data_IF_675841781464
#
_entry.id   IF_675841781464
#
_cell.length_a   1.000
_cell.length_b   1.000
_cell.length_c   1.000
_cell.angle_alpha   90.00
_cell.angle_beta   90.00
_cell.angle_gamma   90.00
#
_symmetry.space_group_name_H-M   'P 1'
#
loop_
_entity.id
_entity.type
_entity.pdbx_description
1 polymer ?
#
# COMPACT_ATOMS: atom_id res chain seq x y z
N UNK A 1 36.16 19.98 22.89
CA UNK A 1 36.24 19.09 21.45
C UNK A 1 35.11 19.37 21.31
N UNK A 2 34.72 19.80 20.16
CA UNK A 2 33.62 20.41 19.12
C UNK A 2 33.24 18.88 18.86
N UNK A 3 31.72 18.45 19.45
CA UNK A 3 31.27 17.00 18.44
C UNK A 3 31.08 17.72 16.88
N UNK A 4 31.88 17.31 16.02
CA UNK A 4 31.00 17.78 14.34
C UNK A 4 30.18 16.73 14.02
N UNK A 5 29.08 17.32 13.98
CA UNK A 5 27.86 16.52 13.45
C UNK A 5 28.29 16.37 12.21
N UNK A 6 28.71 15.34 11.90
CA UNK A 6 28.73 14.85 10.66
C UNK A 6 27.02 14.14 10.39
N UNK A 7 26.89 15.25 9.72
CA UNK A 7 25.64 14.94 9.15
C UNK A 7 25.91 14.18 7.36
N UNK A 8 25.90 12.87 7.82
CA UNK A 8 26.21 12.02 6.42
C UNK A 8 24.29 12.06 6.13
N UNK A 9 24.58 12.45 5.15
CA UNK A 9 23.04 12.83 4.13
C UNK A 9 22.91 10.80 4.26
N UNK A 10 22.26 9.98 4.98
CA UNK A 10 22.00 8.40 5.18
C UNK A 10 21.16 8.72 3.74
N UNK A 11 21.58 8.53 2.64
CA UNK A 11 20.22 7.84 1.23
C UNK A 11 19.71 6.62 1.71
N UNK A 12 18.60 6.54 1.89
CA UNK A 12 18.08 5.20 2.02
C UNK A 12 17.40 4.68 0.35
N UNK A 13 17.73 3.32 -0.34
CA UNK A 13 17.70 3.17 -1.46
C UNK A 13 16.63 1.62 -1.27
N UNK A 14 16.40 1.52 -2.62
CA UNK A 14 15.48 0.24 -2.69
C UNK A 14 16.54 -0.84 -2.42
N UNK A 15 17.85 -0.91 -2.64
CA UNK A 15 18.49 -1.71 -2.55
C UNK A 15 19.11 -2.22 -0.50
N UNK A 16 18.89 -1.24 0.44
CA UNK A 16 18.69 -1.15 1.36
C UNK A 16 18.05 -2.14 2.19
N UNK A 17 18.92 -3.12 3.32
CA UNK A 17 17.85 -4.00 3.58
C UNK A 17 17.22 -3.21 4.91
N UNK A 18 16.13 -4.15 4.75
CA UNK A 18 14.91 -3.94 6.39
C UNK A 18 16.16 -3.48 7.85
N UNK A 19 16.93 -4.76 7.87
CA UNK A 19 17.65 -4.29 9.06
C UNK A 19 18.58 -2.98 9.10
N UNK A 20 19.57 -2.89 8.03
CA UNK A 20 20.33 -1.44 7.90
C UNK A 20 19.21 -0.48 7.79
N UNK A 21 18.09 -0.41 7.48
CA UNK A 21 16.95 0.69 8.04
C UNK A 21 16.46 1.13 9.13
N UNK A 22 16.36 -0.07 9.79
CA UNK A 22 15.44 0.25 11.27
C UNK A 22 16.85 0.30 11.92
N UNK A 23 18.27 -0.03 11.68
CA UNK A 23 19.31 0.47 12.34
C UNK A 23 19.63 1.85 12.65
N UNK A 24 18.92 2.68 10.97
CA UNK A 24 19.39 3.97 10.46
C UNK A 24 18.15 4.71 11.37
N UNK A 25 17.18 4.22 11.40
CA UNK A 25 15.97 4.72 12.45
C UNK A 25 16.36 5.03 13.65
N UNK A 26 16.86 4.03 13.94
CA UNK A 26 17.29 3.96 15.30
C UNK A 26 15.81 3.68 16.40
N UNK A 27 15.98 4.04 17.39
CA UNK A 27 15.04 3.76 18.98
C UNK A 27 13.57 4.58 18.42
N UNK A 28 12.76 4.44 18.49
CA UNK A 28 11.73 5.48 18.00
C UNK A 28 10.47 4.31 18.42
N UNK A 29 9.64 4.62 19.41
CA UNK A 29 8.22 4.40 20.60
C UNK A 29 7.09 4.48 19.14
N UNK A 30 6.59 3.22 19.14
CA UNK A 30 4.89 3.11 18.96
C UNK A 30 4.25 3.97 19.11
N UNK A 31 3.65 4.59 18.54
CA UNK A 31 2.47 5.77 19.13
C UNK A 31 1.38 4.39 19.39
N UNK A 32 0.37 5.42 21.09
CA UNK A 32 -0.56 4.22 20.70
C UNK A 32 -1.65 4.59 19.99
N UNK A 33 -1.82 5.24 18.80
CA UNK A 33 -2.58 5.17 17.71
C UNK A 33 -2.13 4.94 16.60
N UNK A 34 -2.13 4.12 15.82
CA UNK A 34 -1.47 4.27 14.04
C UNK A 34 -1.68 5.62 13.52
N UNK A 35 -0.96 6.19 13.38
CA UNK A 35 -1.17 7.49 12.38
C UNK A 35 -2.02 7.00 11.24
N UNK A 36 -2.64 8.28 10.82
CA UNK A 36 -2.86 7.70 9.63
C UNK A 36 -1.74 8.69 8.24
N UNK A 37 -1.92 7.39 7.16
CA UNK A 37 -0.88 7.93 6.00
C UNK A 37 -1.01 9.86 5.43
N UNK A 38 -1.89 10.23 5.94
CA UNK A 38 -2.19 11.89 5.95
C UNK A 38 -1.23 12.54 7.28
N UNK A 39 -1.41 11.71 9.18
CA UNK A 39 -0.49 12.18 9.82
C UNK A 39 0.40 12.16 9.58
N UNK A 40 1.02 11.16 8.58
CA UNK A 40 2.56 11.17 8.50
C UNK A 40 3.21 11.41 7.64
N UNK A 41 2.39 12.09 6.23
CA UNK A 41 3.09 13.86 5.84
C UNK A 41 3.09 14.17 6.20
N UNK A 42 1.41 14.98 7.39
CA UNK A 42 1.78 16.19 7.55
C UNK A 42 1.67 16.52 9.15
N UNK A 43 2.28 17.51 9.76
CA UNK A 43 2.35 17.48 10.84
C UNK A 43 1.51 19.22 11.08
N UNK A 44 0.40 19.14 12.08
CA UNK A 44 -0.30 20.19 12.05
C UNK A 44 0.84 21.12 13.73
N UNK A 45 0.96 22.14 13.10
CA UNK A 45 1.46 22.91 14.74
C UNK A 45 0.31 23.70 15.14
N UNK A 46 0.80 24.56 16.50
CA UNK A 46 -0.49 24.66 17.26
C UNK A 46 -0.68 26.31 16.90
N UNK A 47 -0.16 26.69 16.46
CA UNK A 47 -0.54 27.81 15.10
C UNK A 47 -1.26 28.00 13.83
N UNK A 48 -2.13 26.32 13.47
CA UNK A 48 -2.54 26.10 12.17
C UNK A 48 -1.56 26.21 10.87
N UNK A 49 -0.37 26.23 11.08
CA UNK A 49 0.43 25.76 9.86
C UNK A 49 0.51 24.40 9.70
N UNK A 50 1.03 23.51 8.56
CA UNK A 50 1.07 22.53 8.43
C UNK A 50 2.55 21.99 7.51
N UNK A 51 3.35 21.68 8.47
CA UNK A 51 4.89 20.97 7.90
C UNK A 51 4.55 19.94 6.84
N UNK A 52 5.23 19.74 5.99
CA UNK A 52 4.93 18.54 5.02
C UNK A 52 6.21 17.40 5.11
N UNK A 53 6.34 16.56 5.84
CA UNK A 53 7.08 15.92 6.16
C UNK A 53 7.42 14.61 4.88
N UNK A 54 8.74 14.72 4.72
CA UNK A 54 9.17 13.70 3.47
C UNK A 54 9.51 12.46 4.60
N UNK A 55 9.23 11.65 3.59
CA UNK A 55 9.55 10.08 3.98
C UNK A 55 10.90 10.18 3.73
N UNK A 56 11.80 9.39 4.72
CA UNK A 56 12.92 8.91 4.46
C UNK A 56 13.71 7.98 3.44
N UNK A 57 13.01 6.92 3.08
CA UNK A 57 12.92 6.57 1.70
C UNK A 57 11.46 6.12 0.97
N UNK A 58 11.19 6.29 -0.06
CA UNK A 58 10.39 5.94 -1.09
C UNK A 58 10.95 4.71 -2.30
N UNK A 59 9.86 4.27 -2.47
CA UNK A 59 10.36 3.28 -4.17
C UNK A 59 9.82 4.15 -5.34
N UNK A 60 10.45 3.89 -5.92
CA UNK A 60 10.27 4.23 -7.93
C UNK A 60 9.11 4.11 -8.00
N UNK A 61 8.58 3.17 -7.78
CA UNK A 61 6.22 3.41 -8.03
C UNK A 61 5.71 3.98 -7.19
N UNK A 62 6.56 4.56 -5.93
CA UNK A 62 5.73 5.43 -4.80
C UNK A 62 4.86 4.26 -3.56
N UNK A 63 4.64 3.02 -4.13
CA UNK A 63 3.87 1.83 -3.19
C UNK A 63 4.32 2.19 -1.85
N UNK A 64 5.68 1.98 -1.55
CA UNK A 64 6.23 2.03 -0.10
C UNK A 64 6.52 3.21 0.22
N UNK A 65 6.34 3.78 1.16
CA UNK A 65 7.20 4.99 2.06
C UNK A 65 7.71 4.57 3.39
N UNK A 66 8.59 5.52 3.81
CA UNK A 66 8.97 5.04 5.32
C UNK A 66 9.38 6.63 5.82
N UNK A 67 8.55 6.70 7.26
CA UNK A 67 9.28 7.62 7.80
C UNK A 67 10.11 7.60 8.45
N UNK A 68 10.62 9.17 8.98
CA UNK A 68 11.76 8.41 10.50
C UNK A 68 11.33 7.98 11.89
N UNK A 69 9.88 8.00 11.67
CA UNK A 69 9.35 7.88 12.97
C UNK A 69 8.73 6.61 13.49
N UNK A 70 9.58 5.56 12.19
CA UNK A 70 9.41 4.27 12.58
C UNK A 70 8.00 3.67 11.80
N UNK A 71 7.06 4.53 11.39
CA UNK A 71 5.75 3.90 10.41
C UNK A 71 6.50 3.99 8.91
N UNK A 72 5.80 2.60 8.49
CA UNK A 72 5.71 2.88 6.46
C UNK A 72 4.38 2.70 6.17
N UNK A 73 3.84 3.75 5.01
CA UNK A 73 2.74 3.42 4.16
C UNK A 73 3.08 2.72 3.07
N UNK A 74 2.56 1.67 3.06
CA UNK A 74 2.19 0.72 1.73
C UNK A 74 0.92 1.30 1.10
N UNK A 75 0.69 1.28 -0.12
CA UNK A 75 -0.25 1.70 -1.53
C UNK A 75 -0.18 0.59 -2.40
N UNK A 76 -1.41 -0.08 -2.95
CA UNK A 76 -1.32 -0.61 -4.31
C UNK A 76 -2.86 -0.52 -4.31
N UNK A 77 -3.51 -1.18 -5.87
CA UNK A 77 -4.51 -0.57 -6.00
C UNK A 77 -5.75 -1.15 -5.36
N UNK A 78 -5.90 -1.73 -4.84
CA UNK A 78 -7.17 -1.99 -4.01
C UNK A 78 -6.75 -1.07 -2.85
N UNK A 79 -5.77 -0.53 -2.31
CA UNK A 79 -6.08 0.62 -1.00
C UNK A 79 -4.55 1.29 -0.28
N UNK A 80 -4.21 1.17 0.67
CA UNK A 80 -3.08 2.25 1.42
C UNK A 80 -3.40 1.47 2.82
N UNK A 81 -2.48 1.45 3.84
CA UNK A 81 -2.03 0.93 4.82
C UNK A 81 -1.20 1.53 5.73
N UNK A 82 -1.30 1.80 7.07
CA UNK A 82 0.23 2.05 7.57
C UNK A 82 0.73 1.04 8.23
N UNK A 83 1.64 0.56 8.46
CA UNK A 83 2.50 0.09 9.19
C UNK A 83 3.50 0.24 10.13
N UNK A 84 3.94 -0.27 11.23
CA UNK A 84 5.02 0.12 11.95
C UNK A 84 6.02 -0.99 11.54
N UNK A 85 6.99 -0.32 11.27
CA UNK A 85 8.54 -0.83 10.36
C UNK A 85 8.65 -1.84 10.80
N UNK A 86 9.50 -1.85 12.72
CA UNK A 86 9.81 -3.14 13.18
C UNK A 86 8.51 -4.39 13.29
N UNK A 87 7.57 -4.76 13.09
CA UNK A 87 6.22 -5.31 12.60
C UNK A 87 6.72 -5.94 11.66
N UNK A 88 7.03 -5.18 10.20
CA UNK A 88 7.52 -6.29 8.92
C UNK A 88 8.88 -6.97 9.48
N UNK A 89 9.51 -7.31 10.41
CA UNK A 89 10.59 -7.92 10.32
C UNK A 89 10.24 -9.36 10.64
N UNK A 90 8.72 -10.09 10.63
CA UNK A 90 8.36 -11.16 10.81
C UNK A 90 7.35 -11.44 10.23
N UNK A 91 6.70 -12.50 9.16
CA UNK A 91 5.19 -12.65 8.66
C UNK A 91 5.04 -14.06 8.74
N UNK A 92 4.22 -14.12 9.37
CA UNK A 92 3.54 -15.64 9.30
C UNK A 92 2.49 -16.33 8.35
N UNK A 93 3.02 -17.11 7.63
CA UNK A 93 1.76 -17.69 6.61
C UNK A 93 0.84 -18.62 7.21
N UNK A 94 -0.49 -18.43 7.16
CA UNK A 94 -0.94 -19.44 8.01
C UNK A 94 -1.54 -20.17 6.06
N UNK A 95 -2.24 -21.96 6.60
CA UNK A 95 -2.23 -22.56 5.33
C UNK A 95 -3.81 -22.93 5.96
N UNK A 96 -4.38 -23.53 5.26
CA UNK A 96 -6.08 -24.23 5.69
C UNK A 96 -5.77 -25.44 6.80
N UNK A 97 -7.10 -25.90 7.13
CA UNK A 97 -7.26 -27.22 7.55
C UNK A 97 -5.89 -27.80 6.27
N UNK A 98 -5.21 -28.64 7.26
CA UNK A 98 -4.71 -29.26 6.48
C UNK A 98 -4.83 -31.13 6.74
N UNK A 99 -5.04 -32.19 5.63
CA UNK A 99 -5.77 -32.92 6.10
C UNK A 99 -4.75 -34.02 6.53
N UNK A 100 -5.12 -35.10 7.43
CA UNK A 100 -4.59 -36.00 8.22
C UNK A 100 -3.37 -36.77 7.65
N UNK A 101 -3.28 -36.86 6.61
CA UNK A 101 -2.41 -37.23 5.77
C UNK A 101 -0.87 -36.29 5.50
N UNK A 102 -1.51 -35.17 5.44
CA UNK A 102 -0.44 -33.90 5.43
C UNK A 102 0.16 -33.31 6.52
N UNK A 103 -0.57 -33.58 7.98
CA UNK A 103 -0.37 -33.51 8.85
C UNK A 103 1.52 -33.63 9.60
N UNK A 104 1.61 -34.89 8.76
CA UNK A 104 3.01 -35.54 9.03
C UNK A 104 4.06 -35.14 8.60
N UNK A 105 4.18 -33.64 7.18
CA UNK A 105 5.34 -33.50 6.31
C UNK A 105 4.99 -31.83 6.32
N UNK A 106 3.55 -31.26 6.68
CA UNK A 106 3.38 -30.03 6.37
C UNK A 106 3.29 -29.48 7.93
N UNK A 107 3.51 -28.01 8.39
CA UNK A 107 2.78 -27.42 9.30
C UNK A 107 2.11 -26.35 8.52
N UNK A 108 0.70 -25.87 9.37
CA UNK A 108 -0.35 -25.06 9.17
C UNK A 108 0.03 -23.71 9.64
N UNK A 109 1.31 -23.58 9.98
CA UNK A 109 1.68 -22.32 10.17
C UNK A 109 3.26 -22.05 9.93
N UNK A 110 3.63 -21.53 9.14
CA UNK A 110 5.28 -21.17 8.64
C UNK A 110 5.61 -19.74 8.38
N UNK A 111 6.37 -19.59 9.90
CA UNK A 111 7.04 -18.58 10.13
C UNK A 111 8.27 -17.85 9.35
N UNK A 112 7.95 -16.40 8.55
CA UNK A 112 9.32 -15.93 8.16
C UNK A 112 9.59 -15.52 9.24
N UNK A 113 10.99 -15.22 9.80
CA UNK A 113 11.67 -14.59 10.65
C UNK A 113 12.44 -13.55 9.99
N UNK A 114 13.13 -12.63 11.64
CA UNK A 114 13.74 -11.42 10.76
C UNK A 114 15.56 -11.62 10.14
N UNK A 115 15.98 -13.04 10.65
CA UNK A 115 17.22 -13.85 9.67
C UNK A 115 16.93 -14.18 8.50
N UNK A 116 15.32 -13.50 7.91
CA UNK A 116 15.43 -14.16 6.25
C UNK A 116 15.12 -12.25 5.92
N UNK A 117 13.96 -11.82 6.72
CA UNK A 117 13.41 -10.61 6.22
C UNK A 117 13.93 -9.20 6.90
N UNK A 118 14.29 -9.21 7.50
CA UNK A 118 15.91 -8.33 7.94
C UNK A 118 17.12 -8.55 6.49
N UNK A 119 17.60 -8.95 6.21
CA UNK A 119 18.48 -9.17 5.13
C UNK A 119 18.00 -8.73 3.68
N UNK A 120 16.66 -8.81 3.73
CA UNK A 120 15.85 -8.66 2.16
C UNK A 120 16.00 -7.14 2.18
N UNK A 121 15.86 -6.49 0.97
CA UNK A 121 15.36 -5.42 0.90
C UNK A 121 14.23 -4.61 1.24
N UNK A 122 14.61 -3.62 1.70
CA UNK A 122 13.22 -3.06 3.11
C UNK A 122 11.40 -3.18 2.21
N UNK A 123 11.74 -3.03 1.38
CA UNK A 123 10.38 -2.46 0.59
C UNK A 123 9.60 -3.65 0.14
N UNK A 124 10.66 -4.86 -0.12
CA UNK A 124 10.06 -6.63 0.12
C UNK A 124 8.85 -6.97 1.57
N UNK A 125 9.41 -6.68 2.92
CA UNK A 125 8.72 -7.00 3.86
C UNK A 125 7.43 -5.89 4.12
N UNK A 126 8.04 -4.61 3.78
CA UNK A 126 6.47 -3.25 3.46
C UNK A 126 5.82 -3.90 3.07
N UNK A 127 5.68 -5.05 1.48
CA UNK A 127 4.81 -4.98 0.34
C UNK A 127 3.85 -6.52 0.95
N UNK A 128 4.78 -7.12 1.46
CA UNK A 128 4.37 -8.45 1.92
C UNK A 128 3.27 -8.52 3.17
N UNK A 129 4.02 -7.48 4.44
CA UNK A 129 2.72 -7.13 5.36
C UNK A 129 1.58 -6.53 5.08
N UNK A 130 2.03 -5.57 3.77
CA UNK A 130 1.33 -4.22 3.20
C UNK A 130 -0.05 -5.02 2.61
N UNK A 131 0.12 -5.88 1.28
CA UNK A 131 -0.98 -6.65 0.94
C UNK A 131 -1.95 -7.51 1.78
N UNK A 132 -0.96 -8.03 2.56
CA UNK A 132 -1.92 -8.96 3.77
C UNK A 132 -2.80 -8.02 4.79
N UNK A 133 -2.30 -6.55 5.09
CA UNK A 133 -3.27 -5.83 5.92
C UNK A 133 -4.41 -4.92 4.66
N UNK A 134 -3.94 -4.55 3.58
CA UNK A 134 -5.10 -4.21 2.90
C UNK A 134 -6.08 -5.49 2.46
N UNK A 135 -5.66 -6.21 2.36
CA UNK A 135 -7.01 -7.30 1.96
C UNK A 135 -7.87 -7.35 3.27
N UNK A 136 -7.14 -7.50 4.60
CA UNK A 136 -7.59 -7.76 5.55
C UNK A 136 -8.73 -6.06 5.84
N UNK A 137 -8.30 -5.26 5.83
CA UNK A 137 -8.63 -3.82 6.32
C UNK A 137 -10.02 -3.98 4.83
N UNK A 138 -9.94 -4.66 3.38
CA UNK A 138 -10.56 -4.75 2.67
C UNK A 138 -12.12 -5.87 2.87
N UNK A 139 -11.57 -6.96 3.71
CA UNK A 139 -12.50 -7.75 4.19
C UNK A 139 -13.33 -7.41 5.50
N UNK A 140 -12.53 -6.61 6.21
CA UNK A 140 -13.61 -5.79 7.03
C UNK A 140 -14.54 -5.04 6.42
N UNK A 141 -14.35 -4.23 5.22
CA UNK A 141 -15.13 -3.25 4.98
C UNK A 141 -16.67 -4.09 4.35
N UNK A 142 -16.82 -4.77 4.62
CA UNK A 142 -18.23 -5.66 4.57
C UNK A 142 -19.52 -5.07 5.15
N UNK A 143 -18.92 -4.14 6.16
CA UNK A 143 -20.01 -3.86 6.70
C UNK A 143 -19.80 -1.98 6.86
N UNK A 144 -20.25 -1.34 6.44
CA UNK A 144 -20.53 0.23 6.73
C UNK A 144 -19.57 1.02 6.41
N UNK A 145 -19.68 1.98 5.52
CA UNK A 145 -19.05 3.58 6.41
C UNK A 145 -19.57 4.28 4.92
N UNK A 146 -21.03 4.34 4.89
CA UNK A 146 -21.53 5.42 3.23
C UNK A 146 -22.18 4.58 2.33
N UNK A 147 -23.40 4.18 1.95
CA UNK A 147 -23.33 3.64 1.32
C UNK A 147 -22.92 3.49 0.13
N UNK A 148 -22.16 2.55 -1.06
CA UNK A 148 -21.45 2.93 -2.08
C UNK A 148 -20.92 2.04 -2.52
N UNK A 149 -20.63 0.80 -2.84
CA UNK A 149 -19.12 -0.22 -3.17
C UNK A 149 -18.63 1.26 -3.86
N UNK A 150 -17.25 1.93 -3.15
CA UNK A 150 -16.22 2.16 -3.80
C UNK A 150 -14.90 1.27 -4.04
N UNK A 151 -15.69 0.09 -3.82
CA UNK A 151 -14.57 -0.67 -4.75
C UNK A 151 -14.67 -0.23 -6.23
N UNK A 152 -13.56 0.33 -7.00
CA UNK A 152 -13.48 -0.43 -8.48
C UNK A 152 -14.05 -1.39 -8.35
N UNK A 153 -15.20 -1.86 -8.17
CA UNK A 153 -15.56 -3.18 -8.43
C UNK A 153 -16.07 -3.16 -10.06
N UNK A 154 -14.48 -3.76 -10.76
CA UNK A 154 -15.12 -4.85 -11.86
C UNK A 154 -16.21 -5.57 -11.17
N UNK A 155 -17.58 -5.54 -11.59
CA UNK A 155 -18.50 -6.25 -10.88
C UNK A 155 -19.25 -6.90 -12.06
N UNK A 156 -17.95 -7.69 -12.20
CA UNK A 156 -18.19 -8.98 -13.37
C UNK A 156 -18.28 -10.31 -12.52
N UNK A 157 -19.32 -10.25 -11.50
CA UNK A 157 -19.11 -11.87 -10.98
C UNK A 157 -20.73 -11.98 -11.69
N UNK A 158 -19.70 -13.15 -12.67
CA UNK A 158 -21.14 -14.42 -13.25
C UNK A 158 -20.94 -14.87 -11.96
N UNK A 159 -22.36 -15.70 -12.58
CA UNK A 159 -22.50 -17.03 -11.49
C UNK A 159 -21.42 -18.23 -11.50
N UNK A 160 -20.47 -18.01 -12.85
CA UNK A 160 -19.76 -19.36 -12.31
C UNK A 160 -18.38 -18.54 -11.35
N UNK A 161 -18.58 -17.29 -10.63
CA UNK A 161 -17.23 -16.85 -9.61
C UNK A 161 -17.92 -17.82 -8.03
N UNK A 162 -19.09 -18.42 -8.22
CA UNK A 162 -19.56 -19.10 -6.96
C UNK A 162 -18.85 -20.20 -6.89
N UNK A 163 -18.50 -20.76 -7.77
CA UNK A 163 -17.60 -22.12 -8.11
C UNK A 163 -16.10 -21.94 -7.91
N UNK A 164 -15.39 -20.77 -8.43
CA UNK A 164 -13.96 -20.23 -7.95
C UNK A 164 -14.17 -19.84 -6.33
N UNK A 165 -14.75 -19.93 -5.83
CA UNK A 165 -15.08 -19.91 -4.37
C UNK A 165 -14.52 -20.85 -3.17
N UNK A 166 -14.74 -22.30 -4.10
CA UNK A 166 -14.77 -23.78 -3.60
C UNK A 166 -13.28 -23.61 -3.62
N UNK A 167 -11.88 -23.38 -3.56
CA UNK A 167 -10.74 -23.41 -3.34
C UNK A 167 -10.07 -22.78 -2.39
N UNK A 168 -11.30 -22.31 -1.37
CA UNK A 168 -10.71 -22.10 0.07
C UNK A 168 -11.49 -21.29 1.27
N UNK A 169 -12.58 -22.01 1.92
CA UNK A 169 -13.07 -21.98 2.91
C UNK A 169 -12.38 -20.79 4.04
N UNK A 170 -11.07 -20.61 4.20
CA UNK A 170 -10.38 -20.24 5.32
C UNK A 170 -9.77 -18.54 4.40
N UNK A 171 -9.33 -19.09 3.13
CA UNK A 171 -8.91 -17.22 2.79
C UNK A 171 -9.21 -17.43 1.59
N UNK A 172 -9.86 -16.53 0.87
CA UNK A 172 -10.13 -15.79 -0.22
C UNK A 172 -9.24 -14.98 -1.00
N UNK A 173 -7.68 -15.92 -1.16
CA UNK A 173 -7.05 -15.33 -2.39
C UNK A 173 -7.32 -15.51 -3.79
N UNK A 174 -7.06 -14.30 -4.09
CA UNK A 174 -7.45 -14.00 -6.06
C UNK A 174 -6.47 -15.15 -6.37
N UNK A 175 -6.65 -15.99 -7.29
CA UNK A 175 -6.14 -16.32 -7.92
C UNK A 175 -4.37 -15.51 -8.26
N UNK A 176 -3.51 -16.14 -7.81
CA UNK A 176 -2.00 -15.83 -8.78
C UNK A 176 -2.03 -15.07 -9.84
N UNK A 177 -2.51 -16.10 -11.01
CA UNK A 177 -2.55 -15.53 -12.38
C UNK A 177 -4.00 -14.67 -12.45
N UNK A 178 -4.93 -14.55 -11.99
CA UNK A 178 -5.96 -13.33 -11.63
C UNK A 178 -5.15 -12.15 -11.54
N UNK A 179 -4.41 -12.32 -10.34
CA UNK A 179 -3.46 -11.17 -9.33
C UNK A 179 -2.62 -10.54 -10.56
N UNK A 180 -2.00 -11.53 -11.25
CA UNK A 180 -1.36 -10.51 -12.36
C UNK A 180 -1.27 -10.65 -13.25
N UNK A 181 -2.83 -10.46 -14.21
CA UNK A 181 -3.56 -10.30 -14.99
C UNK A 181 -4.36 -8.89 -14.88
N UNK A 182 -4.49 -8.69 -13.60
CA UNK A 182 -5.16 -7.52 -12.86
C UNK A 182 -4.09 -6.73 -12.77
N UNK A 183 -3.15 -6.85 -13.04
CA UNK A 183 -2.02 -5.66 -12.53
C UNK A 183 -1.73 -5.41 -13.70
N UNK A 184 -1.29 -6.38 -14.70
CA UNK A 184 -1.29 -6.27 -16.24
C UNK A 184 -2.22 -5.13 -17.13
N UNK A 185 -3.52 -5.69 -17.00
CA UNK A 185 -4.52 -5.08 -17.16
C UNK A 185 -4.77 -3.52 -16.49
N UNK A 186 -4.16 -2.96 -15.28
CA UNK A 186 -4.58 -1.95 -15.06
C UNK A 186 -3.56 -1.46 -15.33
N UNK A 187 -2.16 -1.45 -15.70
CA UNK A 187 -1.16 -0.75 -16.04
C UNK A 187 -1.51 -0.30 -17.41
N UNK A 188 -1.71 -1.44 -18.38
CA UNK A 188 -2.28 -1.08 -19.44
C UNK A 188 -3.34 -0.01 -19.44
N UNK A 189 -4.44 -0.26 -18.73
CA UNK A 189 -5.52 1.17 -18.31
C UNK A 189 -5.08 2.52 -18.18
N UNK A 190 -4.00 2.63 -16.94
CA UNK A 190 -3.26 3.75 -16.81
C UNK A 190 -2.47 4.06 -18.17
N UNK A 191 -1.89 2.92 -18.34
CA UNK A 191 -0.89 3.39 -19.98
C UNK A 191 -1.54 4.12 -21.31
N UNK A 192 -3.19 4.07 -21.49
CA UNK A 192 -4.06 4.96 -22.01
C UNK A 192 -4.64 6.67 -21.44
N UNK A 193 -4.28 6.62 -20.26
CA UNK A 193 -3.92 8.13 -19.22
C UNK A 193 -3.10 8.73 -20.06
N UNK A 194 -3.28 9.96 -20.09
CA UNK A 194 -1.95 11.09 -20.79
C UNK A 194 -1.45 11.13 -19.09
N UNK A 195 0.11 11.59 -19.07
CA UNK A 195 0.68 11.67 -18.11
C UNK A 195 -0.15 12.98 -16.84
N UNK A 196 -0.48 13.55 -17.23
CA UNK A 196 -1.36 14.54 -16.28
C UNK A 196 -2.57 14.17 -15.99
N UNK A 197 -2.96 13.19 -16.44
CA UNK A 197 -4.41 12.62 -15.92
C UNK A 197 -3.95 11.23 -15.01
N UNK A 198 -2.70 10.75 -15.30
CA UNK A 198 -2.32 9.52 -14.06
C UNK A 198 -1.66 10.06 -13.13
N UNK A 199 -0.68 11.32 -13.15
CA UNK A 199 -0.36 12.10 -12.39
C UNK A 199 -1.66 12.30 -10.79
N UNK A 200 -2.38 13.00 -11.73
CA UNK A 200 -3.56 13.42 -10.62
C UNK A 200 -4.36 11.76 -10.41
N UNK A 201 -4.96 10.80 -11.27
CA UNK A 201 -5.06 9.57 -10.55
C UNK A 201 -4.24 9.10 -9.72
N UNK A 202 -3.12 8.47 -9.58
CA UNK A 202 -2.35 7.97 -8.85
C UNK A 202 -2.19 9.04 -7.10
N UNK A 203 -1.96 10.61 -7.80
CA UNK A 203 -2.36 11.32 -6.70
C UNK A 203 -3.88 11.11 -4.97
N UNK A 204 -4.69 11.17 -6.36
CA UNK A 204 -5.78 10.78 -5.49
C UNK A 204 -5.96 9.54 -4.94
N UNK A 205 -5.96 8.63 -5.88
CA UNK A 205 -6.73 6.90 -5.44
C UNK A 205 -5.18 6.41 -4.52
N UNK A 206 -3.80 6.67 -5.35
CA UNK A 206 -2.67 5.78 -4.55
C UNK A 206 -2.54 6.49 -3.20
N UNK A 207 -2.28 7.65 -3.56
CA UNK A 207 -1.30 8.31 -2.31
C UNK A 207 -2.50 8.88 -1.53
N UNK A 208 -4.04 8.87 -1.52
CA UNK A 208 -4.65 9.48 -0.75
C UNK A 208 -5.17 11.24 -0.23
N UNK A 209 -4.15 11.80 -1.96
CA UNK A 209 -4.26 13.57 -1.38
C UNK A 209 -5.79 13.45 -1.66
N UNK A 210 -6.16 14.91 -1.05
CA UNK A 210 -7.47 15.85 -1.82
C UNK A 210 -7.57 16.46 -3.13
N UNK A 211 -8.33 16.34 -3.61
CA UNK A 211 -8.50 17.60 -5.03
C UNK A 211 -8.20 18.88 -4.71
N UNK A 212 -7.87 19.16 -3.68
CA UNK A 212 -7.60 20.82 -3.19
C UNK A 212 -6.12 20.05 -2.75
N UNK A 213 -5.41 19.82 -2.29
CA UNK A 213 -4.26 18.93 -2.04
C UNK A 213 -3.39 18.87 -3.43
N UNK A 214 -3.81 17.95 -4.37
CA UNK A 214 -3.38 17.80 -5.81
C UNK A 214 -3.21 19.47 -6.59
N UNK A 215 -4.51 20.10 -6.08
CA UNK A 215 -4.48 20.98 -6.90
C UNK A 215 -3.36 22.22 -6.39
N UNK A 216 -3.03 22.43 -5.49
CA UNK A 216 -1.92 22.90 -4.79
C UNK A 216 -0.67 22.69 -5.30
N UNK A 217 -0.50 20.96 -4.98
CA UNK A 217 1.03 20.88 -5.28
C UNK A 217 1.12 20.69 -7.06
N UNK A 218 0.32 20.50 -7.85
CA UNK A 218 0.42 20.84 -9.58
C UNK A 218 0.50 22.37 -9.49
N UNK A 219 0.06 23.23 -8.73
CA UNK A 219 -0.42 24.26 -9.30
C UNK A 219 -1.17 24.44 -10.30
N UNK A 220 -2.27 24.08 -10.07
CA UNK A 220 -3.22 24.11 -11.32
C UNK A 220 -5.22 24.86 -9.99
N UNK A 221 -5.72 24.86 -10.71
CA UNK A 221 -7.01 25.23 -10.27
C UNK A 221 -7.67 23.55 -9.90
N UNK A 222 -8.21 23.49 -8.63
CA UNK A 222 -9.01 22.36 -8.24
C UNK A 222 -10.05 21.98 -9.04
N UNK A 223 -10.76 22.85 -9.72
CA UNK A 223 -11.27 22.64 -11.52
C UNK A 223 -11.00 21.34 -12.27
N UNK A 224 -9.75 22.23 -12.42
CA UNK A 224 -8.97 21.32 -13.07
C UNK A 224 -8.67 19.54 -12.80
N UNK A 225 -8.32 19.69 -11.57
CA UNK A 225 -7.76 18.16 -10.45
C UNK A 225 -9.25 17.77 -10.88
N UNK A 226 -10.40 18.14 -10.83
CA UNK A 226 -11.88 17.41 -10.82
C UNK A 226 -11.97 16.80 -12.03
N UNK A 227 -11.85 17.54 -13.52
CA UNK A 227 -11.62 17.50 -14.46
C UNK A 227 -11.30 16.46 -15.07
N UNK A 228 -9.52 16.58 -14.85
CA UNK A 228 -8.50 15.68 -14.97
C UNK A 228 -9.25 13.90 -14.24
N UNK A 229 -10.13 14.30 -12.97
CA UNK A 229 -9.97 13.00 -12.62
C UNK A 229 -11.34 11.97 -12.97
N UNK A 230 -12.07 13.05 -13.38
CA UNK A 230 -13.51 12.65 -14.16
C UNK A 230 -13.00 11.87 -15.30
N UNK A 231 -11.83 12.83 -16.15
CA UNK A 231 -11.71 12.23 -17.49
C UNK A 231 -10.98 10.93 -17.55
N UNK A 232 -10.08 10.28 -16.57
CA UNK A 232 -9.20 9.06 -15.89
C UNK A 232 -10.15 8.15 -15.59
N UNK A 233 -10.95 7.98 -14.57
CA UNK A 233 -12.06 7.47 -14.33
C UNK A 233 -12.32 6.64 -15.15
N UNK A 234 -13.26 8.01 -16.17
CA UNK A 234 -14.23 7.38 -17.37
C UNK A 234 -13.03 6.52 -18.47
N UNK A 235 -12.00 7.38 -18.57
CA UNK A 235 -11.12 6.49 -19.78
C UNK A 235 -11.04 4.94 -18.78
N UNK A 236 -11.08 4.77 -17.88
CA UNK A 236 -10.46 3.53 -17.00
C UNK A 236 -11.64 2.47 -16.86
N UNK A 237 -13.00 3.10 -16.63
CA UNK A 237 -14.26 2.64 -17.13
C UNK A 237 -14.85 2.26 -18.06
N UNK A 238 -14.46 3.15 -18.85
CA UNK A 238 -14.58 2.67 -20.22
C UNK A 238 -13.80 1.38 -20.97
N UNK A 239 -12.56 1.22 -20.35
CA UNK A 239 -11.79 -0.06 -20.77
C UNK A 239 -12.06 -1.33 -19.99
N UNK A 240 -13.23 -1.37 -19.02
CA UNK A 240 -13.35 -2.68 -18.18
C UNK A 240 -14.77 -2.70 -19.32
N UNK A 241 -15.47 -2.20 -19.87
CA UNK A 241 -16.61 -2.24 -21.07
C UNK A 241 -16.07 -2.87 -21.93
N UNK A 242 -14.88 -3.21 -22.37
CA UNK A 242 -14.66 -3.97 -23.87
C UNK A 242 -14.19 -5.49 -23.87
N UNK A 243 -14.84 -5.82 -22.51
CA UNK A 243 -14.43 -7.41 -22.51
C UNK A 243 -15.59 -7.78 -21.66
#
# INVERSE_FOLDING_TARGET
MERRNDTTNIIVTENTTLRELLEMIGDVCRAEKTPTAKGLREKKHEDGTVEQIQPIAETSDRDCKVYANGYAVYSNNTGTTVLWLADCCSFTYQFDGLKDKEKDYLTQKSTVGEDILGSQPWFMAVMLRGDHQVERNSMDRKGDRRGQNKNISLDYVTEEEEEAAEWNPGYRFENPERALIRKEMLQDQLGKLTDRQREVFLLYHQCGYTQAEIAEMLGIAQQVVARRLAIANSKIRNCEKLF
#
